data_IF_886000377548
#
_entry.id   IF_886000377548
#
_cell.length_a   1.000
_cell.length_b   1.000
_cell.length_c   1.000
_cell.angle_alpha   90.00
_cell.angle_beta   90.00
_cell.angle_gamma   90.00
#
_symmetry.space_group_name_H-M   'P 1'
#
loop_
_entity.id
_entity.type
_entity.pdbx_description
1 polymer ?
#
# COMPACT_ATOMS: atom_id res chain seq x y z
N UNK A 1 -9.69 2.43 -12.51
CA UNK A 1 -10.22 1.31 -11.94
C UNK A 1 -9.93 0.09 -11.57
N UNK A 2 -9.70 -0.63 -10.77
CA UNK A 2 -9.44 -1.72 -10.23
C UNK A 2 -10.56 -2.85 -9.81
N UNK A 3 -10.88 -4.47 -10.75
CA UNK A 3 -11.90 -5.11 -10.45
C UNK A 3 -11.73 -6.19 -10.07
N UNK A 4 -11.54 -6.72 -8.89
CA UNK A 4 -11.28 -8.28 -9.02
C UNK A 4 -12.84 -9.23 -8.82
N UNK A 5 -13.20 -10.27 -10.24
CA UNK A 5 -14.21 -10.60 -10.30
C UNK A 5 -13.61 -12.34 -9.73
N UNK A 6 -14.88 -12.56 -8.92
CA UNK A 6 -14.76 -13.97 -8.23
C UNK A 6 -13.60 -14.67 -8.63
N UNK A 7 -12.25 -13.93 -7.75
CA UNK A 7 -10.84 -14.40 -8.36
C UNK A 7 -10.61 -15.56 -7.34
N UNK A 8 -10.21 -16.61 -7.92
CA UNK A 8 -9.44 -17.64 -7.18
C UNK A 8 -8.28 -17.67 -7.55
N UNK A 9 -7.21 -18.27 -6.75
CA UNK A 9 -5.32 -18.44 -7.22
C UNK A 9 -5.08 -19.28 -6.23
N UNK A 10 -4.30 -20.01 -6.70
CA UNK A 10 -3.49 -21.02 -6.42
C UNK A 10 -2.31 -21.72 -6.95
N UNK A 11 -1.10 -21.11 -5.93
CA UNK A 11 0.08 -21.47 -6.88
C UNK A 11 0.29 -22.77 -7.20
N UNK A 12 0.14 -23.72 -6.84
CA UNK A 12 0.41 -25.37 -6.97
C UNK A 12 -1.10 -26.04 -7.53
N UNK A 13 -1.99 -25.40 -7.89
CA UNK A 13 -3.46 -25.90 -8.28
C UNK A 13 -4.10 -26.99 -7.43
N UNK A 14 -3.26 -26.77 -5.86
CA UNK A 14 -4.27 -27.81 -5.11
C UNK A 14 -4.48 -27.16 -3.60
N UNK A 15 -3.92 -25.86 -3.36
CA UNK A 15 -5.03 -25.20 -2.20
C UNK A 15 -5.15 -23.53 -2.81
N UNK A 16 -5.88 -23.17 -2.76
CA UNK A 16 -6.27 -21.82 -3.12
C UNK A 16 -6.27 -20.60 -1.89
N UNK A 17 -5.28 -19.65 -2.10
CA UNK A 17 -4.37 -19.03 -1.72
C UNK A 17 -5.70 -17.28 -1.26
N UNK A 18 -6.11 -17.42 -2.35
CA UNK A 18 -7.54 -16.58 -2.83
C UNK A 18 -8.55 -17.44 -3.31
N UNK A 19 -10.23 -17.03 -2.54
CA UNK A 19 -11.00 -17.29 -2.82
C UNK A 19 -12.42 -16.50 -3.18
N UNK A 20 -12.88 -16.35 -4.15
CA UNK A 20 -13.99 -15.85 -4.30
C UNK A 20 -13.62 -14.30 -4.34
N UNK A 21 -12.78 -13.92 -4.43
CA UNK A 21 -12.52 -12.37 -4.52
C UNK A 21 -12.81 -11.27 -5.37
N UNK A 22 -14.06 -10.39 -4.66
CA UNK A 22 -14.74 -9.69 -5.46
C UNK A 22 -14.37 -8.27 -5.14
N UNK A 23 -13.70 -7.45 -5.19
CA UNK A 23 -13.27 -5.67 -4.32
C UNK A 23 -13.36 -5.17 -5.96
N UNK A 24 -13.69 -3.86 -5.51
CA UNK A 24 -13.66 -2.69 -6.64
C UNK A 24 -12.83 -1.55 -5.49
N UNK A 25 -11.58 -1.22 -6.50
CA UNK A 25 -11.02 -0.08 -6.19
C UNK A 25 -11.34 1.09 -7.12
N UNK A 26 -11.86 2.26 -6.85
CA UNK A 26 -12.05 3.73 -8.03
C UNK A 26 -10.48 3.95 -8.01
N UNK A 27 -10.73 4.73 -9.04
CA UNK A 27 -9.53 5.87 -9.57
C UNK A 27 -9.73 6.76 -8.36
N UNK A 28 -8.39 7.32 -7.80
CA UNK A 28 -8.04 8.11 -7.20
C UNK A 28 -8.48 7.54 -5.66
N UNK A 29 -8.94 6.34 -5.24
CA UNK A 29 -8.84 5.46 -4.14
C UNK A 29 -7.86 5.39 -3.25
N UNK A 30 -7.65 5.85 -2.32
CA UNK A 30 -6.68 5.00 -1.31
C UNK A 30 -7.03 3.83 -0.36
N UNK A 31 -6.63 2.88 -1.13
CA UNK A 31 -7.05 1.53 0.10
C UNK A 31 -5.98 0.39 0.75
N UNK A 32 -6.30 0.67 1.92
CA UNK A 32 -5.55 -0.46 2.84
C UNK A 32 -5.99 -1.79 2.41
N UNK A 33 -5.62 -2.77 2.29
CA UNK A 33 -5.40 -4.25 2.19
C UNK A 33 -5.17 -4.81 3.64
N UNK A 34 -5.69 -4.64 4.69
CA UNK A 34 -5.63 -5.91 6.06
C UNK A 34 -5.78 -7.07 6.46
N UNK A 35 -5.14 -7.70 6.89
CA UNK A 35 -5.37 -9.47 7.82
C UNK A 35 -4.13 -9.84 7.85
N UNK A 36 -4.01 -11.22 8.60
CA UNK A 36 -3.17 -11.87 9.16
C UNK A 36 -2.23 -12.37 8.05
N UNK A 37 -1.06 -12.29 8.39
CA UNK A 37 -0.10 -13.32 7.87
C UNK A 37 -0.59 -14.06 7.55
N UNK A 38 -0.15 -14.41 5.59
CA UNK A 38 -0.46 -15.60 4.91
C UNK A 38 -2.15 -15.85 4.70
N UNK A 39 -2.81 -14.53 5.14
CA UNK A 39 -4.05 -14.36 4.23
C UNK A 39 -4.55 -13.89 2.76
N UNK A 40 -3.20 -14.07 2.27
CA UNK A 40 -3.27 -13.54 0.91
C UNK A 40 -2.91 -12.21 0.43
N UNK A 41 -2.58 -11.34 1.23
CA UNK A 41 -2.47 -9.95 0.87
C UNK A 41 -1.40 -9.66 -0.37
N UNK A 42 -0.39 -10.26 -0.08
CA UNK A 42 0.92 -9.74 -1.06
C UNK A 42 0.19 -10.85 -2.51
N UNK A 43 -0.48 -11.80 -2.38
CA UNK A 43 -0.90 -12.47 -3.85
C UNK A 43 -1.89 -11.35 -3.95
N UNK A 44 -2.55 -10.86 -3.57
CA UNK A 44 -3.74 -9.79 -4.14
C UNK A 44 -3.03 -8.50 -4.87
N UNK A 45 -2.20 -8.06 -4.30
CA UNK A 45 -1.78 -7.63 -4.79
C UNK A 45 -0.55 -7.64 -6.07
N UNK A 46 0.12 -8.73 -6.08
CA UNK A 46 0.94 -9.05 -7.60
C UNK A 46 0.03 -9.51 -8.91
N UNK A 47 -1.44 -9.48 -8.45
CA UNK A 47 -2.30 -9.34 -9.64
C UNK A 47 -2.51 -8.53 -10.10
N UNK A 48 -2.73 -7.46 -9.62
CA UNK A 48 -2.66 -5.93 -10.12
C UNK A 48 -1.69 -5.31 -11.32
N UNK A 49 -0.41 -5.79 -11.12
CA UNK A 49 0.76 -5.98 -12.39
C UNK A 49 0.63 -6.80 -12.52
N UNK A 50 -0.01 -7.87 -12.70
CA UNK A 50 0.00 -9.07 -13.61
C UNK A 50 1.17 -10.18 -13.35
N UNK A 51 2.09 -10.59 -12.50
CA UNK A 51 3.04 -11.00 -11.68
C UNK A 51 2.48 -12.25 -11.81
N UNK A 52 1.26 -12.46 -10.91
CA UNK A 52 0.25 -13.77 -10.96
C UNK A 52 -1.23 -13.31 -11.37
N UNK A 53 -1.30 -14.37 -12.60
CA UNK A 53 -2.89 -14.47 -12.85
C UNK A 53 -3.81 -15.31 -11.88
N UNK A 54 -4.89 -14.97 -12.59
CA UNK A 54 -5.57 -15.57 -11.47
C UNK A 54 -6.33 -17.22 -11.94
N UNK A 55 -6.29 -18.04 -10.91
CA UNK A 55 -6.70 -19.24 -11.37
C UNK A 55 -8.18 -19.55 -12.24
N UNK A 56 -9.03 -18.56 -11.55
CA UNK A 56 -10.48 -18.90 -11.89
C UNK A 56 -10.83 -17.09 -11.81
N UNK A 57 -11.88 -16.52 -12.44
CA UNK A 57 -12.66 -15.28 -11.89
C UNK A 57 -11.53 -14.33 -13.28
N UNK A 58 -11.89 -12.53 -13.06
CA UNK A 58 -10.86 -11.97 -13.64
C UNK A 58 -10.70 -10.92 -12.74
N UNK A 59 -9.31 -10.25 -13.07
CA UNK A 59 -8.81 -9.00 -12.44
C UNK A 59 -8.52 -7.74 -13.79
N UNK A 60 -9.20 -6.90 -13.27
CA UNK A 60 -9.42 -5.87 -14.35
C UNK A 60 -8.27 -4.73 -14.03
N UNK A 61 -7.82 -4.18 -14.57
CA UNK A 61 -6.77 -2.90 -14.35
C UNK A 61 -7.10 -2.15 -15.39
N UNK A 62 -7.67 -0.90 -15.07
CA UNK A 62 -8.24 0.09 -16.28
C UNK A 62 -8.80 -0.39 -17.37
N UNK A 63 -9.97 -1.23 -16.61
CA UNK A 63 -10.66 -2.21 -17.64
C UNK A 63 -10.01 -3.43 -18.60
N UNK A 64 -8.45 -3.07 -18.46
CA UNK A 64 -8.44 -4.61 -18.88
C UNK A 64 -7.56 -5.71 -18.39
N UNK A 65 -8.23 -6.97 -18.92
CA UNK A 65 -8.48 -8.53 -18.17
C UNK A 65 -6.77 -8.40 -18.00
N UNK A 66 -6.09 -8.44 -16.81
CA UNK A 66 -4.71 -8.66 -16.50
C UNK A 66 -4.17 -10.60 -17.12
N UNK A 67 -5.06 -11.42 -17.59
CA UNK A 67 -4.64 -12.42 -18.25
C UNK A 67 -4.07 -12.18 -19.39
N UNK A 68 -4.54 -10.88 -20.18
CA UNK A 68 -4.43 -10.63 -21.51
C UNK A 68 -3.38 -10.11 -22.35
N UNK A 69 -2.56 -9.59 -20.57
CA UNK A 69 -2.16 -8.31 -21.18
C UNK A 69 -0.37 -8.86 -20.35
N UNK A 70 0.85 -8.37 -20.76
CA UNK A 70 2.27 -8.59 -20.27
C UNK A 70 2.39 -8.01 -18.99
N UNK A 71 2.98 -8.71 -17.64
CA UNK A 71 3.90 -7.35 -17.12
C UNK A 71 4.15 -5.99 -17.44
N UNK A 72 5.01 -6.32 -18.62
CA UNK A 72 5.26 -4.99 -19.47
C UNK A 72 4.45 -4.04 -19.61
N UNK A 73 3.65 -4.17 -20.18
CA UNK A 73 2.14 -3.41 -20.20
C UNK A 73 1.75 -2.89 -19.44
N UNK A 74 0.85 -3.95 -17.94
CA UNK A 74 0.18 -3.58 -16.46
C UNK A 74 1.53 -3.03 -15.88
N UNK A 75 2.81 -2.67 -15.84
CA UNK A 75 3.95 -2.22 -15.15
C UNK A 75 4.10 -0.90 -15.61
N UNK A 76 3.50 -0.07 -16.90
CA UNK A 76 3.21 1.55 -17.03
C UNK A 76 2.09 2.09 -16.26
N UNK A 77 0.82 1.45 -15.91
CA UNK A 77 -0.22 1.59 -15.11
C UNK A 77 -0.04 1.28 -13.73
N UNK A 78 0.88 0.24 -13.27
CA UNK A 78 0.70 0.41 -11.84
C UNK A 78 1.93 -0.10 -11.32
N UNK A 79 2.24 0.76 -10.71
CA UNK A 79 3.89 0.59 -9.52
C UNK A 79 3.44 0.11 -8.55
N UNK A 80 4.75 -1.25 -8.44
CA UNK A 80 4.50 -2.15 -7.65
C UNK A 80 5.89 -1.82 -6.70
N UNK A 81 5.69 -1.46 -5.14
CA UNK A 81 6.78 -1.21 -4.61
C UNK A 81 6.74 -2.42 -3.41
N UNK A 82 7.87 -3.19 -3.51
CA UNK A 82 8.02 -4.67 -2.95
C UNK A 82 8.36 -4.43 -1.16
N UNK A 83 7.53 -4.92 -0.07
CA UNK A 83 8.40 -5.31 1.36
C UNK A 83 10.09 -4.88 1.33
N UNK A 84 10.53 -6.00 0.76
CA UNK A 84 12.36 -5.79 0.79
C UNK A 84 12.83 -5.24 -0.21
N UNK A 85 13.39 -3.95 -0.54
CA UNK A 85 13.72 -3.25 -1.43
C UNK A 85 15.15 -3.54 -2.46
N UNK A 86 15.88 -5.05 -1.41
CA UNK A 86 16.37 -5.80 -2.10
C UNK A 86 16.28 -6.60 -3.34
N UNK A 87 14.63 -6.63 -3.10
CA UNK A 87 13.73 -7.86 -4.21
C UNK A 87 13.57 -6.96 -5.56
N UNK A 88 13.85 -5.32 -5.35
CA UNK A 88 13.59 -4.43 -6.38
C UNK A 88 14.76 -3.62 -6.97
N UNK A 89 15.49 -3.60 -6.33
CA UNK A 89 17.33 -3.04 -6.20
C UNK A 89 17.99 -3.38 -6.85
N UNK A 90 18.45 -3.60 -7.90
CA UNK A 90 19.44 -3.92 -9.09
C UNK A 90 20.75 -3.19 -10.01
N UNK A 91 20.64 -2.22 -10.07
CA UNK A 91 21.08 -1.30 -10.82
C UNK A 91 22.70 -0.79 -10.43
N UNK A 92 23.63 -0.70 -11.21
CA UNK A 92 24.68 -0.15 -10.41
C UNK A 92 24.86 1.12 -9.76
N UNK A 93 24.15 2.39 -10.34
CA UNK A 93 24.03 3.25 -9.23
C UNK A 93 22.59 3.67 -8.98
N UNK A 94 22.39 5.09 -8.17
CA UNK A 94 21.13 5.19 -7.68
C UNK A 94 19.74 5.97 -8.93
N UNK A 95 21.07 6.36 -9.46
CA UNK A 95 20.91 7.44 -10.93
C UNK A 95 19.86 6.46 -11.93
N UNK A 96 21.02 5.13 -12.42
CA UNK A 96 20.41 4.62 -13.49
C UNK A 96 19.26 3.26 -12.91
N UNK A 97 19.14 2.96 -11.39
CA UNK A 97 17.95 2.48 -10.93
C UNK A 97 17.08 2.88 -11.07
N UNK A 98 16.69 4.96 -10.90
CA UNK A 98 15.59 5.13 -11.27
C UNK A 98 15.26 5.39 -12.70
N UNK A 99 16.52 5.81 -13.54
CA UNK A 99 16.67 6.05 -14.57
C UNK A 99 15.95 4.62 -15.65
N UNK A 100 15.40 3.66 -14.85
CA UNK A 100 15.73 1.81 -15.31
C UNK A 100 14.19 1.97 -16.23
N UNK A 101 13.17 2.59 -15.25
CA UNK A 101 11.74 2.26 -16.13
C UNK A 101 11.38 3.20 -17.14
N UNK A 102 12.26 4.44 -17.01
CA UNK A 102 11.84 5.27 -18.40
C UNK A 102 12.05 5.13 -18.89
N UNK A 103 13.87 4.25 -19.07
CA UNK A 103 14.74 3.98 -20.40
C UNK A 103 13.77 2.97 -20.83
N UNK A 104 13.16 1.52 -20.31
CA UNK A 104 12.58 0.95 -20.91
C UNK A 104 10.99 1.37 -21.60
N UNK A 105 10.69 1.98 -21.03
CA UNK A 105 9.48 2.68 -21.37
C UNK A 105 9.50 3.91 -22.69
N UNK A 106 10.84 3.97 -23.13
CA UNK A 106 11.36 4.92 -24.41
C UNK A 106 11.30 6.29 -24.32
N UNK A 107 10.84 6.52 -22.85
CA UNK A 107 10.87 8.10 -22.49
C UNK A 107 12.66 8.90 -23.14
N UNK A 108 12.45 9.71 -23.98
CA UNK A 108 13.26 10.54 -24.53
C UNK A 108 14.36 11.44 -23.22
N UNK A 109 15.79 11.57 -23.65
CA UNK A 109 16.76 11.24 -23.01
C UNK A 109 16.55 12.50 -21.64
N UNK A 110 16.02 14.06 -22.21
CA UNK A 110 15.97 15.04 -21.51
C UNK A 110 14.76 15.02 -20.31
N UNK A 111 13.77 14.05 -20.65
CA UNK A 111 12.60 13.78 -20.10
C UNK A 111 13.13 13.03 -18.85
N UNK A 112 13.99 11.77 -19.36
CA UNK A 112 14.55 11.01 -18.10
C UNK A 112 15.52 12.03 -17.52
N UNK A 113 16.37 12.68 -17.81
CA UNK A 113 17.25 13.05 -16.87
C UNK A 113 16.08 14.35 -15.79
N UNK A 114 15.47 14.75 -16.42
CA UNK A 114 14.63 15.87 -15.95
C UNK A 114 12.98 15.13 -14.42
N UNK A 115 13.15 13.96 -15.11
CA UNK A 115 12.03 13.36 -13.97
C UNK A 115 13.18 12.70 -13.02
N UNK A 116 14.28 11.73 -13.40
CA UNK A 116 15.21 11.10 -12.23
C UNK A 116 16.04 12.59 -10.95
N UNK A 117 16.20 13.80 -12.00
CA UNK A 117 16.79 14.71 -10.98
C UNK A 117 15.54 14.88 -9.76
N UNK A 118 14.28 15.17 -10.57
CA UNK A 118 13.26 15.38 -9.90
C UNK A 118 12.95 14.47 -8.82
N UNK A 119 12.44 13.15 -8.86
CA UNK A 119 12.25 12.25 -7.99
C UNK A 119 13.71 12.01 -6.86
N UNK A 120 15.03 11.87 -7.31
CA UNK A 120 15.90 12.02 -6.64
C UNK A 120 16.15 13.39 -5.45
N UNK A 121 15.94 14.33 -5.87
CA UNK A 121 15.34 15.57 -4.88
C UNK A 121 14.14 15.39 -4.08
N UNK A 122 13.06 15.08 -4.66
CA UNK A 122 11.96 14.96 -3.52
C UNK A 122 12.10 13.52 -2.56
N UNK A 123 13.14 12.95 -3.01
CA UNK A 123 13.19 11.41 -1.75
C UNK A 123 14.83 11.82 -0.75
N UNK A 124 15.16 13.08 -1.25
CA UNK A 124 16.66 13.34 -0.70
C UNK A 124 17.73 12.55 -0.96
N UNK A 125 17.72 11.91 -2.26
CA UNK A 125 18.82 11.00 -2.70
C UNK A 125 19.86 11.60 -3.82
N UNK A 126 19.68 12.75 -4.15
CA UNK A 126 20.79 13.44 -5.36
C UNK A 126 22.12 13.46 -5.32
N UNK A 127 22.11 13.51 -3.48
CA UNK A 127 23.74 13.18 -3.54
C UNK A 127 23.82 12.30 -3.87
N UNK A 128 23.71 10.62 -3.42
CA UNK A 128 24.09 9.56 -3.67
C UNK A 128 23.85 9.00 -5.05
N UNK A 129 23.37 9.93 -5.94
CA UNK A 129 22.90 9.49 -7.59
C UNK A 129 24.09 8.19 -8.37
N UNK A 130 25.56 8.70 -7.82
CA UNK A 130 26.49 8.19 -8.33
C UNK A 130 27.00 7.04 -7.41
N UNK A 131 26.61 6.27 -6.38
CA UNK A 131 26.45 5.43 -5.49
C UNK A 131 25.61 4.29 -6.01
N UNK A 132 26.16 3.22 -5.38
CA UNK A 132 25.61 1.69 -5.62
C UNK A 132 24.33 1.91 -4.39
N UNK A 133 23.06 1.35 -5.37
CA UNK A 133 22.03 1.47 -4.46
C UNK A 133 22.46 0.11 -2.91
N UNK A 134 23.56 -0.62 -2.55
CA UNK A 134 23.73 -1.29 -1.86
C UNK A 134 24.47 -0.58 -0.99
N UNK A 135 25.10 0.71 -1.00
CA UNK A 135 25.53 1.26 -0.02
C UNK A 135 24.48 2.37 0.76
N UNK A 136 23.85 2.08 0.34
CA UNK A 136 22.74 3.21 1.02
C UNK A 136 21.99 2.52 2.33
N UNK A 137 21.63 3.44 3.29
CA UNK A 137 21.30 2.71 4.32
C UNK A 137 19.80 1.70 4.11
N UNK A 138 19.29 1.49 4.82
CA UNK A 138 17.90 0.53 5.17
C UNK A 138 16.63 1.44 4.42
N UNK A 139 16.86 2.99 5.41
CA UNK A 139 15.49 3.71 5.01
C UNK A 139 15.98 4.34 3.88
N UNK A 140 16.91 4.63 3.07
CA UNK A 140 17.50 5.70 1.97
C UNK A 140 16.86 4.12 0.75
N UNK A 141 17.49 2.75 0.83
CA UNK A 141 16.95 2.08 -0.11
C UNK A 141 15.55 1.82 -0.24
N UNK A 142 14.70 1.73 0.95
CA UNK A 142 13.43 1.95 0.76
C UNK A 142 12.76 3.39 -0.34
N UNK A 143 13.28 4.32 0.27
CA UNK A 143 13.27 5.89 -0.82
C UNK A 143 13.54 5.49 -2.17
N UNK A 144 14.64 4.93 -2.60
CA UNK A 144 15.04 4.56 -3.72
C UNK A 144 14.06 3.92 -4.12
N UNK A 145 13.85 2.59 -3.83
CA UNK A 145 12.83 2.04 -4.31
C UNK A 145 11.26 2.12 -4.15
N UNK A 146 11.08 3.47 -3.73
CA UNK A 146 9.75 4.58 -4.37
C UNK A 146 10.03 5.43 -5.01
N UNK A 147 11.13 6.34 -5.04
CA UNK A 147 11.72 6.84 -6.37
C UNK A 147 11.87 6.59 -7.37
N UNK A 148 11.76 5.07 -8.02
CA UNK A 148 12.01 4.11 -8.82
C UNK A 148 11.12 4.00 -9.85
N UNK A 149 10.14 3.92 -8.59
CA UNK A 149 8.39 3.71 -9.02
C UNK A 149 8.04 4.53 -9.81
N UNK A 150 7.75 6.01 -9.12
CA UNK A 150 6.90 7.10 -8.84
C UNK A 150 8.03 8.24 -9.74
N UNK A 151 9.08 7.71 -10.75
CA UNK A 151 9.47 8.29 -11.74
C UNK A 151 8.99 8.54 -12.78
N UNK A 152 7.97 7.25 -13.06
CA UNK A 152 7.36 6.94 -14.74
C UNK A 152 6.13 7.45 -14.60
N UNK A 153 5.26 7.79 -12.83
CA UNK A 153 4.30 8.57 -12.58
C UNK A 153 2.76 7.28 -13.16
N UNK A 154 2.83 6.59 -12.28
CA UNK A 154 2.21 4.78 -12.38
C UNK A 154 0.59 5.85 -12.21
N UNK A 155 -0.44 5.31 -12.70
CA UNK A 155 -1.90 5.70 -12.47
C UNK A 155 -1.99 4.88 -11.19
N UNK A 156 -1.72 4.03 -10.87
CA UNK A 156 -1.63 2.90 -9.48
C UNK A 156 -0.42 2.50 -8.75
N UNK A 157 -0.43 2.84 -7.74
CA UNK A 157 0.85 2.45 -6.83
C UNK A 157 0.33 1.66 -5.60
N UNK A 158 0.77 0.33 -5.69
CA UNK A 158 0.56 -0.57 -4.86
C UNK A 158 1.91 -1.17 -4.31
N UNK A 159 1.83 -0.69 -2.43
CA UNK A 159 2.79 -0.86 -1.35
C UNK A 159 2.86 -2.43 -0.65
N UNK A 160 3.82 -3.25 -1.29
CA UNK A 160 3.38 -4.27 0.20
C UNK A 160 4.20 -4.19 1.25
N UNK A 161 3.56 -3.97 2.11
CA UNK A 161 4.19 -4.04 4.31
C UNK A 161 4.68 -2.50 3.79
N UNK A 162 4.73 -1.66 3.50
CA UNK A 162 5.75 -0.27 3.72
C UNK A 162 6.10 0.09 4.64
N UNK A 163 5.43 -0.16 5.78
CA UNK A 163 6.14 0.78 6.98
C UNK A 163 6.87 -0.67 8.46
N UNK A 164 7.44 -1.86 7.69
CA UNK A 164 7.94 -3.00 8.07
C UNK A 164 9.32 -1.79 8.52
N UNK A 165 10.22 -2.25 9.67
CA UNK A 165 11.26 -1.71 9.67
C UNK A 165 11.13 -0.26 9.73
N UNK A 166 10.01 0.55 9.66
CA UNK A 166 10.87 2.39 9.44
C UNK A 166 10.23 2.54 11.25
N UNK A 167 11.31 3.63 11.65
CA UNK A 167 10.65 4.21 12.97
C UNK A 167 9.35 5.20 12.35
N UNK A 168 8.74 5.68 13.66
CA UNK A 168 8.02 6.85 13.55
C UNK A 168 7.93 7.95 12.44
N UNK A 169 9.07 9.05 12.10
CA UNK A 169 9.35 9.66 11.36
C UNK A 169 9.55 9.32 10.06
N UNK A 170 10.10 8.10 9.54
CA UNK A 170 9.78 7.31 8.43
C UNK A 170 8.64 7.31 7.61
N UNK A 171 7.35 6.84 8.77
CA UNK A 171 6.05 6.24 8.77
C UNK A 171 5.24 7.80 8.69
N UNK A 172 5.21 8.87 9.14
CA UNK A 172 4.91 9.91 8.74
C UNK A 172 5.24 10.35 7.27
N UNK A 173 6.63 10.40 6.97
CA UNK A 173 7.09 10.69 5.91
C UNK A 173 6.35 10.02 4.63
N UNK A 174 5.98 8.42 5.41
CA UNK A 174 5.37 7.77 4.19
C UNK A 174 4.09 8.54 3.68
N UNK A 175 3.43 8.63 5.13
CA UNK A 175 2.13 8.69 4.96
C UNK A 175 1.68 10.34 4.03
N UNK A 176 2.88 11.07 4.55
CA UNK A 176 3.01 12.43 4.01
C UNK A 176 2.70 12.15 2.24
N UNK A 177 3.63 11.33 2.01
CA UNK A 177 3.66 10.53 0.39
C UNK A 177 2.60 10.28 0.06
N UNK A 178 1.85 9.23 0.71
CA UNK A 178 0.51 8.60 0.20
C UNK A 178 -0.64 9.91 -0.13
N UNK A 179 -1.00 10.54 0.89
CA UNK A 179 -1.69 11.41 0.87
C UNK A 179 -1.34 12.89 -0.31
N UNK A 180 -0.06 13.11 -0.72
CA UNK A 180 0.49 14.07 -1.89
C UNK A 180 -0.24 12.88 -3.04
N UNK A 181 -0.20 12.00 -3.28
CA UNK A 181 -0.30 11.11 -4.25
C UNK A 181 -1.69 10.91 -4.67
N UNK A 182 -2.67 11.01 -3.46
CA UNK A 182 -4.13 11.05 -3.78
C UNK A 182 -4.33 12.58 -3.82
N UNK A 183 -4.02 13.41 -3.99
CA UNK A 183 -4.28 14.79 -3.99
C UNK A 183 -3.90 14.55 -5.76
N UNK A 184 -2.76 14.39 -6.12
CA UNK A 184 -2.42 14.30 -7.60
C UNK A 184 -3.86 13.60 -8.33
N UNK A 185 -4.30 12.70 -7.38
CA UNK A 185 -5.62 11.95 -7.92
C UNK A 185 -5.11 10.37 -8.64
N UNK A 186 -3.70 9.92 -7.80
CA UNK A 186 -2.89 8.19 -7.86
C UNK A 186 -4.12 7.60 -6.91
N UNK A 187 -4.39 6.14 -7.84
CA UNK A 187 -4.91 5.05 -6.91
C UNK A 187 -3.95 4.73 -6.19
N UNK A 188 -3.96 4.35 -5.06
CA UNK A 188 -3.53 3.52 -4.03
C UNK A 188 -3.72 2.77 -2.97
N UNK A 189 -3.17 1.42 -3.32
CA UNK A 189 -3.67 0.20 -2.48
C UNK A 189 -1.96 -0.25 -1.90
N UNK A 190 -2.20 -0.30 -0.38
CA UNK A 190 -1.48 -0.85 0.18
C UNK A 190 -1.80 -2.12 1.19
N UNK A 191 -0.89 -2.95 1.42
CA UNK A 191 -1.04 -4.13 2.21
C UNK A 191 -0.55 -3.97 2.84
N UNK A 192 -0.89 -3.79 4.14
CA UNK A 192 -0.23 -3.63 5.77
C UNK A 192 -1.11 -4.62 6.70
N UNK A 193 -0.24 -4.83 8.22
CA UNK A 193 -0.66 -4.88 9.62
C UNK A 193 -0.55 -3.98 10.05
N UNK A 194 0.02 -2.78 9.75
CA UNK A 194 0.09 -1.54 10.86
C UNK A 194 -0.84 -0.86 10.71
N UNK A 195 -2.16 -1.31 11.95
CA UNK A 195 -3.30 -0.48 12.33
C UNK A 195 -3.38 0.91 12.65
N UNK A 196 -2.40 1.20 12.84
CA UNK A 196 -2.12 2.66 13.26
C UNK A 196 -1.77 3.40 11.91
N UNK A 197 -1.05 3.22 11.29
CA UNK A 197 -0.85 3.52 9.81
C UNK A 197 -1.99 3.60 8.75
N UNK A 198 -2.71 2.53 9.24
CA UNK A 198 -4.02 2.81 8.53
C UNK A 198 -5.28 3.55 8.77
N UNK A 199 -5.43 3.74 9.93
CA UNK A 199 -6.13 4.38 10.82
C UNK A 199 -5.62 6.38 10.58
N UNK A 200 -4.33 6.34 10.33
CA UNK A 200 -3.84 7.72 9.85
C UNK A 200 -3.89 8.01 8.75
N UNK A 201 -4.46 7.50 7.57
CA UNK A 201 -3.28 7.58 5.87
C UNK A 201 -4.41 7.01 5.27
N UNK A 202 -5.50 6.17 5.41
CA UNK A 202 -6.81 5.45 4.93
C UNK A 202 -7.61 5.56 5.29
N UNK A 203 -9.00 6.25 4.12
CA UNK A 203 -10.01 6.02 4.26
C UNK A 203 -10.86 4.89 4.27
N UNK A 204 -10.74 4.23 3.62
CA UNK A 204 -10.90 2.63 2.80
C UNK A 204 -10.30 1.48 3.37
N UNK A 205 -10.88 0.51 4.02
CA UNK A 205 -9.88 -0.62 4.55
C UNK A 205 -10.59 -1.46 3.63
N UNK A 206 -10.08 -2.67 3.11
CA UNK A 206 -10.66 -3.90 2.92
C UNK A 206 -9.46 -5.10 4.22
N UNK A 207 -10.59 -5.65 4.67
CA UNK A 207 -9.83 -6.91 5.27
C UNK A 207 -10.24 -8.45 4.69
N UNK A 208 -8.89 -8.71 4.81
CA UNK A 208 -8.61 -10.12 3.61
C UNK A 208 -8.10 -10.91 4.92
N UNK A 209 -8.84 -12.16 4.82
CA UNK A 209 -9.02 -13.14 5.96
C UNK A 209 -8.86 -14.84 5.16
N UNK A 210 -8.05 -15.64 5.17
CA UNK A 210 -7.83 -16.73 4.85
C UNK A 210 -7.94 -16.50 3.29
N UNK A 211 -7.68 -15.59 2.59
CA UNK A 211 -7.73 -15.56 1.21
C UNK A 211 -9.61 -15.15 1.07
N UNK A 212 -10.21 -14.88 1.85
CA UNK A 212 -11.90 -13.89 1.41
C UNK A 212 -11.48 -12.76 1.96
N UNK A 213 -12.56 -11.72 1.00
CA UNK A 213 -12.74 -10.37 1.75
C UNK A 213 -13.78 -10.76 2.74
N UNK A 214 -13.70 -10.46 3.52
CA UNK A 214 -14.59 -10.88 4.52
C UNK A 214 -15.00 -9.00 5.16
N UNK A 215 -14.38 -8.08 5.19
CA UNK A 215 -15.09 -6.65 5.45
C UNK A 215 -14.73 -5.60 4.33
N UNK A 216 -15.52 -4.80 3.66
CA UNK A 216 -14.73 -3.63 3.26
C UNK A 216 -15.89 -2.44 3.30
N UNK A 217 -14.97 -1.30 3.81
CA UNK A 217 -15.61 0.04 4.09
C UNK A 217 -14.65 0.63 4.60
N UNK A 218 -15.23 1.72 5.43
CA UNK A 218 -14.65 3.12 5.31
C UNK A 218 -13.43 2.58 6.74
N UNK A 219 -12.49 3.25 6.51
CA UNK A 219 -11.42 2.65 8.07
C UNK A 219 -12.23 2.77 8.86
N UNK A 220 -13.30 3.96 9.78
CA UNK A 220 -13.95 3.95 11.28
C UNK A 220 -14.74 2.25 11.25
N UNK A 221 -15.58 2.15 10.09
CA UNK A 221 -16.10 1.22 10.06
C UNK A 221 -15.49 -0.57 10.73
N UNK A 222 -14.25 -0.28 9.96
CA UNK A 222 -13.48 -1.86 9.93
C UNK A 222 -12.77 -2.22 10.85
N UNK A 223 -11.84 -0.58 11.70
CA UNK A 223 -11.13 -0.52 12.60
C UNK A 223 -11.29 -0.34 13.86
N UNK A 224 -12.72 -0.16 14.16
CA UNK A 224 -13.25 0.36 15.43
C UNK A 224 -14.07 -1.03 15.45
N UNK A 225 -14.36 -2.20 14.49
CA UNK A 225 -15.07 -3.16 15.40
C UNK A 225 -14.08 -3.96 15.67
N UNK A 226 -13.73 -4.15 16.96
CA UNK A 226 -12.83 -5.06 17.50
C UNK A 226 -13.15 -6.45 17.41
N UNK A 227 -15.03 -6.82 17.72
CA UNK A 227 -15.37 -8.08 17.41
C UNK A 227 -14.97 -8.47 16.44
N UNK A 228 -15.15 -7.70 15.26
CA UNK A 228 -14.83 -8.58 13.90
C UNK A 228 -12.78 -8.80 13.71
N UNK A 229 -12.48 -8.00 14.10
CA UNK A 229 -10.95 -8.01 14.21
C UNK A 229 -10.35 -8.88 15.07
N UNK A 230 -11.12 -9.18 15.94
CA UNK A 230 -10.08 -10.45 16.78
C UNK A 230 -10.97 -11.78 16.55
N UNK A 231 -12.02 -11.83 15.69
CA UNK A 231 -12.21 -12.53 15.32
C UNK A 231 -11.50 -13.71 13.80
N UNK A 232 -10.54 -12.52 13.16
CA UNK A 232 -10.07 -12.43 12.28
C UNK A 232 -8.22 -12.53 12.64
N UNK A 233 -8.02 -12.76 14.15
CA UNK A 233 -6.27 -12.89 14.58
C UNK A 233 -5.91 -11.30 14.19
N UNK A 234 -6.74 -9.76 14.68
CA UNK A 234 -6.35 -8.69 14.58
C UNK A 234 -6.34 -7.74 15.37
N UNK A 235 -5.64 -6.67 15.74
CA UNK A 235 -6.15 -6.39 17.69
C UNK A 235 -6.28 -4.69 16.77
N UNK A 236 -7.51 -4.00 17.12
CA UNK A 236 -7.89 -2.45 16.87
C UNK A 236 -6.57 -1.92 16.97
N UNK A 237 -6.90 -0.55 16.08
CA UNK A 237 -5.79 0.69 16.70
C UNK A 237 -5.49 0.75 18.65
N UNK A 238 -4.67 0.80 18.86
CA UNK A 238 -4.57 0.91 19.97
C UNK A 238 -5.11 2.40 21.22
N UNK A 239 -5.52 3.04 20.23
CA UNK A 239 -6.72 4.21 20.92
C UNK A 239 -7.74 3.81 20.71
N UNK A 240 -8.32 3.24 19.53
CA UNK A 240 -9.47 1.88 19.73
C UNK A 240 -9.66 1.13 20.70
N UNK A 241 -9.14 0.29 21.18
CA UNK A 241 -8.54 -0.48 21.98
C UNK A 241 -8.48 0.02 23.81
N UNK A 242 -8.02 1.80 23.76
CA UNK A 242 -8.26 2.07 25.00
C UNK A 242 -9.35 2.97 25.39
N UNK A 243 -10.19 3.12 23.92
CA UNK A 243 -11.67 3.76 23.58
C UNK A 243 -12.61 2.74 24.08
N UNK A 244 -12.39 1.53 24.00
CA UNK A 244 -13.31 0.25 24.10
C UNK A 244 -12.87 0.29 26.27
N UNK A 245 -11.47 0.25 26.61
CA UNK A 245 -11.54 0.19 27.81
C UNK A 245 -12.32 0.87 28.81
N UNK A 246 -12.21 2.39 28.29
CA UNK A 246 -13.00 3.47 29.01
C UNK A 246 -14.22 3.66 28.55
N UNK A 247 -14.92 2.88 28.03
CA UNK A 247 -15.80 3.22 27.14
C UNK A 247 -17.36 3.26 28.74
N UNK A 248 -17.02 2.46 29.60
CA UNK A 248 -17.54 2.37 30.85
C UNK A 248 -17.92 3.71 32.05
N UNK A 249 -16.79 4.92 31.27
CA UNK A 249 -16.23 6.15 31.71
C UNK A 249 -17.00 7.34 30.63
N UNK A 250 -17.86 6.66 29.49
CA UNK A 250 -18.88 7.49 28.97
C UNK A 250 -17.61 8.13 27.66
N UNK A 251 -15.93 7.34 27.57
CA UNK A 251 -15.55 7.36 26.47
C UNK A 251 -15.97 6.65 24.93
N UNK A 252 -16.35 7.55 24.12
CA UNK A 252 -16.64 7.15 22.63
C UNK A 252 -15.64 5.74 22.33
N UNK A 253 -16.40 5.01 21.46
CA UNK A 253 -15.59 3.30 21.18
C UNK A 253 -14.97 3.48 20.14
N UNK A 254 -15.52 4.78 19.08
CA UNK A 254 -15.16 4.97 18.15
C UNK A 254 -13.95 5.77 17.70
N UNK A 255 -13.33 5.58 18.71
CA UNK A 255 -11.60 6.89 18.46
C UNK A 255 -10.92 5.92 17.54
N UNK A 256 -10.83 6.70 16.60
CA UNK A 256 -9.21 6.46 15.17
C UNK A 256 -7.87 7.20 15.90
N UNK A 257 -8.07 8.15 15.94
CA UNK A 257 -6.88 9.36 15.98
C UNK A 257 -6.81 9.67 17.18
N UNK A 258 -5.36 10.26 17.04
CA UNK A 258 -4.81 11.11 18.41
C UNK A 258 -5.68 12.47 18.78
N UNK A 259 -5.92 12.94 17.82
CA UNK A 259 -7.03 14.16 18.17
C UNK A 259 -8.45 14.31 18.91
N UNK A 260 -9.01 12.69 17.92
CA UNK A 260 -10.04 12.38 18.44
C UNK A 260 -10.43 11.77 19.98
N UNK A 261 -9.05 11.48 20.71
CA UNK A 261 -9.14 10.84 21.81
C UNK A 261 -8.44 11.80 22.49
N UNK A 262 -7.49 13.15 22.12
CA UNK A 262 -7.69 14.47 22.72
C UNK A 262 -9.02 14.83 23.39
N UNK A 263 -9.93 15.32 22.40
CA UNK A 263 -10.55 15.80 22.64
C UNK A 263 -11.94 15.22 23.16
N UNK A 264 -11.65 13.35 23.07
CA UNK A 264 -12.80 12.97 24.05
C UNK A 264 -12.24 12.75 25.61
N UNK A 265 -10.69 13.00 25.88
CA UNK A 265 -10.17 13.49 27.19
C UNK A 265 -10.95 14.59 27.42
N UNK A 266 -10.28 15.61 27.08
CA UNK A 266 -10.60 17.04 27.62
C UNK A 266 -12.62 16.96 27.84
N UNK A 267 -13.43 16.27 26.88
CA UNK A 267 -14.70 16.50 27.60
C UNK A 267 -15.10 15.96 28.64
N UNK A 268 -14.43 14.76 29.01
CA UNK A 268 -14.51 13.50 30.18
C UNK A 268 -13.90 14.47 31.64
N UNK A 269 -12.52 15.20 31.34
CA UNK A 269 -12.20 16.46 32.02
C UNK A 269 -12.70 17.25 32.95
N UNK A 270 -13.22 17.71 31.53
CA UNK A 270 -14.21 19.10 31.69
C UNK A 270 -15.48 19.02 32.25
N UNK A 271 -15.65 17.97 32.98
CA UNK A 271 -17.41 18.04 33.96
C UNK A 271 -17.02 18.33 35.35
#
# INVERSE_FOLDING_TARGET
>A
VIEFRNVYFSYNGKRYVLKNVSLEIKRGEAVAVIGENGAGKTTLLKHLNGLLKPTKGAVLVGGKDTRKCSVAELSRTVGLIFQNPNHQLFAETVWDEVAFALRNFNYPSDVIRKRVEYVLRLFDLYEYKDRSPYELSGGERKRLAIASVLAYDPEVIAFDEPTIGQDYYQKQTLGQYIKLLKTQGKTIVTVTHDMEFVAENFEKVVLLSRGEVVACGSAREVLTNKSLLEKHGLLAPQLTELAYELSDYGFPRDILTLEEAYRAIKRVLEV
#
